data_IF_806816282417
#
_entry.id   IF_806816282417
#
_cell.length_a   1.000
_cell.length_b   1.000
_cell.length_c   1.000
_cell.angle_alpha   90.00
_cell.angle_beta   90.00
_cell.angle_gamma   90.00
#
_symmetry.space_group_name_H-M   'P 1'
#
loop_
_entity.id
_entity.type
_entity.pdbx_description
1 polymer ?
#
# COMPACT_ATOMS: atom_id res chain seq x y z
N UNK A 1 45.43 46.30 11.38
CA UNK A 1 44.53 45.74 12.24
C UNK A 1 43.28 44.59 11.19
N UNK A 2 43.73 43.16 11.35
CA UNK A 2 42.60 42.18 10.42
C UNK A 2 41.83 41.59 11.53
N UNK A 3 40.44 42.10 10.84
CA UNK A 3 39.61 41.10 12.04
C UNK A 3 39.56 39.66 11.75
N UNK A 4 39.17 38.69 12.96
CA UNK A 4 39.11 37.10 12.88
C UNK A 4 38.10 36.99 11.77
N UNK A 5 38.08 36.54 11.11
CA UNK A 5 36.65 35.46 10.86
C UNK A 5 36.28 34.77 11.40
N UNK A 6 35.48 34.82 12.27
CA UNK A 6 34.82 33.96 12.80
C UNK A 6 33.92 32.58 11.75
N UNK A 7 34.75 31.87 11.99
CA UNK A 7 33.98 30.76 11.01
C UNK A 7 33.10 30.00 11.43
N UNK A 8 31.88 29.84 11.90
CA UNK A 8 30.89 29.30 12.37
C UNK A 8 30.93 27.73 11.96
N UNK A 9 31.83 26.57 12.68
CA UNK A 9 31.63 25.34 12.46
C UNK A 9 30.13 24.50 11.93
N UNK A 10 30.25 24.19 10.56
CA UNK A 10 29.32 23.26 10.10
C UNK A 10 28.73 22.48 11.09
N UNK A 11 27.07 22.90 11.26
CA UNK A 11 26.64 22.01 12.22
C UNK A 11 26.93 20.50 11.74
N UNK A 12 27.14 19.64 13.43
CA UNK A 12 27.44 18.12 12.56
C UNK A 12 26.62 17.56 11.90
N UNK A 13 26.81 17.23 10.98
CA UNK A 13 25.71 16.01 10.30
C UNK A 13 25.48 14.90 11.01
N UNK A 14 23.96 14.97 10.83
CA UNK A 14 23.50 13.91 11.92
C UNK A 14 23.80 12.58 10.90
N UNK A 15 24.09 11.34 11.41
CA UNK A 15 24.21 10.19 11.35
C UNK A 15 22.52 9.48 10.77
N UNK A 16 22.48 8.70 10.07
CA UNK A 16 20.95 8.14 10.12
C UNK A 16 21.21 6.80 10.39
N UNK A 17 21.02 6.36 11.26
CA UNK A 17 21.13 4.52 11.87
C UNK A 17 19.83 3.44 11.90
N UNK A 18 18.79 4.59 11.05
CA UNK A 18 17.65 3.87 10.84
C UNK A 18 17.92 2.57 10.10
N UNK A 19 18.58 2.39 9.05
CA UNK A 19 18.64 1.15 8.08
C UNK A 19 19.60 0.02 9.09
N UNK A 20 20.54 0.39 10.16
CA UNK A 20 21.50 -0.48 10.78
C UNK A 20 20.45 -0.79 11.62
N UNK A 21 20.11 -0.03 12.43
CA UNK A 21 18.71 -0.61 13.57
C UNK A 21 18.10 -1.64 13.30
N UNK A 22 17.43 -1.52 12.09
CA UNK A 22 16.47 -2.71 11.38
C UNK A 22 17.18 -3.58 10.67
N UNK A 23 18.53 -3.77 10.72
CA UNK A 23 19.09 -4.70 10.16
C UNK A 23 19.36 -5.84 11.19
N UNK A 24 20.10 -5.13 12.56
CA UNK A 24 20.72 -5.32 13.57
C UNK A 24 19.36 -6.37 14.64
N UNK A 25 18.04 -5.43 14.70
CA UNK A 25 16.95 -5.84 15.05
C UNK A 25 16.39 -7.43 14.32
N UNK A 26 17.15 -7.05 13.11
CA UNK A 26 16.05 -8.62 11.96
C UNK A 26 17.21 -9.60 12.44
N UNK A 27 18.41 -9.68 12.71
CA UNK A 27 19.86 -10.66 13.01
C UNK A 27 19.11 -11.14 14.54
N UNK A 28 19.17 -10.19 14.97
CA UNK A 28 18.51 -10.79 16.33
C UNK A 28 17.12 -11.33 16.19
N UNK A 29 16.32 -11.57 15.20
CA UNK A 29 15.03 -11.92 15.42
C UNK A 29 14.02 -10.64 15.75
N UNK A 30 14.41 -10.14 16.39
CA UNK A 30 13.41 -8.98 16.46
C UNK A 30 12.79 -8.14 15.63
N UNK A 31 11.31 -7.84 16.21
CA UNK A 31 10.81 -6.84 14.75
C UNK A 31 10.76 -5.48 16.23
N UNK A 32 11.13 -4.30 15.70
CA UNK A 32 11.09 -2.70 16.62
C UNK A 32 10.23 -2.03 15.58
N UNK A 33 8.87 -1.68 16.36
CA UNK A 33 8.13 -0.47 15.97
C UNK A 33 8.51 0.81 15.13
N UNK A 34 8.23 1.37 13.97
CA UNK A 34 8.64 2.69 13.86
C UNK A 34 9.03 3.80 14.78
N UNK A 35 8.83 3.97 15.82
CA UNK A 35 8.82 4.47 17.20
C UNK A 35 9.94 3.77 17.57
N UNK A 36 10.06 2.73 17.77
CA UNK A 36 11.59 1.80 18.36
C UNK A 36 12.34 2.33 17.87
N UNK A 37 12.41 2.42 16.49
CA UNK A 37 13.27 3.00 15.83
C UNK A 37 14.07 4.14 15.32
N UNK A 38 13.26 5.46 15.85
CA UNK A 38 13.24 6.84 15.98
C UNK A 38 13.12 6.94 17.18
N UNK A 39 12.98 6.13 17.85
CA UNK A 39 13.71 6.70 19.54
C UNK A 39 15.20 5.55 19.51
N UNK A 40 15.66 5.02 19.31
CA UNK A 40 16.94 4.30 18.82
C UNK A 40 17.90 5.24 18.39
N UNK A 41 17.25 5.69 16.83
CA UNK A 41 18.50 6.34 16.23
C UNK A 41 18.48 7.91 16.74
N UNK A 42 17.50 8.55 17.75
CA UNK A 42 17.85 9.52 18.58
C UNK A 42 18.93 9.35 20.04
N UNK A 43 18.83 8.38 20.36
CA UNK A 43 19.55 8.13 21.43
C UNK A 43 20.83 7.70 21.09
N UNK A 44 20.73 6.97 19.85
CA UNK A 44 22.29 6.85 18.94
C UNK A 44 22.92 8.31 18.84
N UNK A 45 22.33 8.84 17.82
CA UNK A 45 22.81 10.40 17.82
C UNK A 45 23.29 11.01 19.10
N UNK A 46 22.23 11.12 20.16
CA UNK A 46 22.77 11.53 21.49
C UNK A 46 24.55 10.88 21.68
N UNK A 47 24.97 9.49 21.08
CA UNK A 47 25.68 9.52 21.82
C UNK A 47 27.55 8.84 20.52
N UNK A 48 26.74 9.19 19.75
CA UNK A 48 27.94 9.03 18.43
C UNK A 48 28.76 10.55 18.31
N UNK A 49 29.83 10.47 18.97
CA UNK A 49 30.71 12.08 17.95
C UNK A 49 31.75 11.27 17.29
N UNK A 50 31.57 11.99 15.91
CA UNK A 50 32.22 12.29 14.68
C UNK A 50 33.37 12.95 14.63
N UNK A 51 34.91 12.69 15.08
CA UNK A 51 36.32 13.00 15.11
C UNK A 51 35.90 13.80 13.76
N UNK A 52 36.03 15.04 13.84
CA UNK A 52 35.84 16.01 12.34
C UNK A 52 37.20 16.14 11.87
N UNK A 53 38.56 15.45 12.60
CA UNK A 53 39.86 15.41 11.31
C UNK A 53 40.39 14.06 11.15
N UNK A 54 39.70 13.05 11.97
CA UNK A 54 39.91 11.63 11.28
C UNK A 54 38.65 11.02 10.90
N UNK A 55 37.50 11.13 11.16
CA UNK A 55 36.34 10.55 10.32
C UNK A 55 36.26 9.62 11.11
N UNK A 56 36.61 9.31 12.41
CA UNK A 56 36.38 7.96 13.56
C UNK A 56 34.99 8.32 14.08
N UNK A 57 33.91 7.35 14.75
CA UNK A 57 32.31 7.82 14.87
C UNK A 57 33.11 6.52 16.46
N UNK A 58 32.85 7.72 16.79
CA UNK A 58 33.35 7.22 18.59
C UNK A 58 31.81 7.42 19.75
N UNK A 59 31.18 6.24 19.66
CA UNK A 59 30.09 5.89 20.82
C UNK A 59 30.66 6.46 22.57
N UNK A 60 30.22 7.63 23.25
CA UNK A 60 29.92 7.53 24.55
C UNK A 60 28.79 6.53 25.14
N UNK A 61 29.35 5.60 25.56
CA UNK A 61 28.16 4.93 26.49
C UNK A 61 28.76 5.22 27.92
N UNK A 62 27.32 4.80 29.07
CA UNK A 62 27.82 4.88 29.94
C UNK A 62 28.80 3.19 30.24
N UNK A 63 29.05 3.14 29.66
CA UNK A 63 30.57 1.60 29.88
C UNK A 63 31.34 1.67 29.50
N UNK A 64 31.91 2.84 28.65
CA UNK A 64 33.17 3.74 28.10
C UNK A 64 33.25 3.87 27.10
N UNK A 65 34.58 4.18 26.60
CA UNK A 65 33.93 4.37 24.83
C UNK A 65 34.20 3.41 23.95
N UNK A 66 33.07 3.06 23.35
CA UNK A 66 33.21 1.30 22.52
C UNK A 66 33.48 1.99 20.87
N UNK A 67 34.48 1.16 20.63
CA UNK A 67 35.17 1.45 19.37
C UNK A 67 34.26 1.00 18.15
N UNK A 68 33.23 0.32 18.10
CA UNK A 68 32.80 -0.66 17.35
C UNK A 68 31.55 0.06 17.07
N UNK A 69 30.70 1.26 16.30
CA UNK A 69 29.24 1.41 16.10
C UNK A 69 28.35 0.37 16.20
N UNK A 70 28.62 -0.71 15.58
CA UNK A 70 28.04 -1.69 15.42
C UNK A 70 27.44 -2.73 16.69
N UNK A 71 28.56 -2.70 17.36
CA UNK A 71 28.31 -3.22 18.88
C UNK A 71 28.10 -3.01 19.57
N UNK A 72 27.61 -0.75 19.48
CA UNK A 72 26.94 -0.40 19.90
C UNK A 72 25.36 -0.70 20.09
N UNK A 73 25.19 -0.51 18.25
CA UNK A 73 23.94 -0.91 18.04
C UNK A 73 22.95 -2.25 18.25
N UNK A 74 24.13 -3.10 18.74
CA UNK A 74 23.63 -4.54 18.99
C UNK A 74 23.35 -4.36 20.72
N UNK A 75 23.73 -3.52 21.39
CA UNK A 75 23.69 -3.47 22.52
C UNK A 75 22.39 -2.40 23.07
N UNK A 76 22.44 -1.36 22.31
CA UNK A 76 21.30 -0.47 22.23
C UNK A 76 19.89 -1.23 22.00
N UNK A 77 20.01 -2.26 20.99
CA UNK A 77 18.87 -3.16 20.40
C UNK A 77 18.53 -4.10 21.97
N UNK A 78 19.89 -4.97 22.32
CA UNK A 78 19.32 -5.82 23.46
C UNK A 78 19.37 -5.27 24.67
N UNK A 79 19.60 -4.15 25.19
CA UNK A 79 19.19 -3.51 26.59
C UNK A 79 17.79 -2.63 26.33
N UNK A 80 17.18 -2.40 25.55
CA UNK A 80 15.97 -1.81 25.05
C UNK A 80 14.81 -2.52 25.75
N UNK A 81 13.97 -2.21 26.70
CA UNK A 81 13.03 -3.39 27.03
C UNK A 81 12.02 -3.80 26.03
N UNK A 82 12.27 -4.96 25.80
CA UNK A 82 11.27 -5.57 24.87
C UNK A 82 9.67 -5.20 25.62
N UNK A 83 8.87 -3.87 25.25
CA UNK A 83 7.85 -3.68 25.88
C UNK A 83 6.98 -4.83 25.42
N UNK A 84 6.51 -5.57 26.11
CA UNK A 84 5.38 -6.83 25.63
C UNK A 84 4.69 -6.22 24.71
N UNK A 85 5.19 -6.34 23.40
CA UNK A 85 4.47 -5.91 22.47
C UNK A 85 2.99 -6.30 22.91
N UNK A 86 2.14 -4.66 22.71
CA UNK A 86 0.63 -4.66 23.25
C UNK A 86 0.31 -5.74 22.83
N UNK A 87 -0.62 -6.74 23.06
CA UNK A 87 -1.23 -7.55 22.73
C UNK A 87 -2.11 -7.33 21.38
N UNK A 88 -0.88 -8.04 20.05
CA UNK A 88 -1.66 -6.96 19.13
C UNK A 88 -3.01 -6.76 18.96
N UNK A 89 -3.30 -5.11 19.13
CA UNK A 89 -4.54 -4.98 19.02
C UNK A 89 -5.21 -5.91 17.37
N UNK A 90 -5.38 -6.72 17.73
CA UNK A 90 -6.37 -7.51 16.24
C UNK A 90 -6.42 -6.54 15.29
N UNK A 91 -5.50 -6.49 14.24
CA UNK A 91 -4.99 -5.42 12.64
C UNK A 91 -6.99 -5.74 13.01
N UNK A 92 -7.80 -4.43 12.73
CA UNK A 92 -8.90 -4.10 12.72
C UNK A 92 -8.93 -5.04 10.74
N UNK A 93 -9.68 -5.67 11.26
CA UNK A 93 -9.94 -6.25 9.89
C UNK A 93 -9.82 -5.70 8.94
N UNK A 94 -9.10 -6.17 7.56
CA UNK A 94 -8.91 -5.46 6.41
C UNK A 94 -9.88 -4.98 6.21
N UNK A 95 -10.79 -3.45 6.14
CA UNK A 95 -11.74 -3.14 5.57
C UNK A 95 -12.33 -3.94 4.02
N UNK A 96 -12.71 -4.87 3.87
CA UNK A 96 -13.65 -5.83 2.79
C UNK A 96 -13.71 -4.71 1.71
N UNK A 97 -12.61 -4.90 0.99
CA UNK A 97 -12.66 -3.67 -0.74
C UNK A 97 -13.42 -4.63 -1.57
N UNK A 98 -14.71 -3.28 -2.11
CA UNK A 98 -15.15 -4.35 -3.07
C UNK A 98 -15.09 -3.42 -4.35
N UNK A 99 -15.09 -4.22 -5.28
CA UNK A 99 -14.31 -3.37 -6.99
C UNK A 99 -15.58 -3.14 -7.45
N UNK A 100 -16.21 -1.90 -8.01
CA UNK A 100 -16.94 -1.13 -8.48
C UNK A 100 -16.61 -0.99 -9.64
N UNK A 101 -17.68 -1.31 -10.66
CA UNK A 101 -17.06 -0.97 -12.42
C UNK A 101 -18.02 0.28 -12.56
N UNK A 102 -17.79 1.27 -12.68
CA UNK A 102 -18.86 2.67 -12.81
C UNK A 102 -18.38 3.14 -14.50
N UNK A 103 -19.30 2.71 -15.40
CA UNK A 103 -19.06 3.17 -17.22
C UNK A 103 -18.06 2.94 -17.83
N UNK A 104 -16.53 3.69 -17.21
CA UNK A 104 -15.47 3.62 -17.89
C UNK A 104 -14.37 4.02 -16.95
N UNK A 105 -14.58 3.64 -15.49
CA UNK A 105 -13.79 3.79 -14.15
C UNK A 105 -14.04 2.27 -13.24
N UNK A 106 -12.94 1.78 -13.04
CA UNK A 106 -12.98 0.84 -11.95
C UNK A 106 -12.05 1.58 -10.81
N UNK A 107 -13.22 1.54 -9.70
CA UNK A 107 -12.79 1.91 -8.27
C UNK A 107 -12.95 0.70 -7.40
N UNK A 108 -12.20 1.30 -6.10
CA UNK A 108 -12.32 0.42 -4.69
C UNK A 108 -13.35 1.43 -3.78
N UNK A 109 -14.38 0.42 -3.13
CA UNK A 109 -15.34 1.05 -2.28
C UNK A 109 -15.17 0.13 -1.26
N UNK A 110 -15.10 0.57 0.52
CA UNK A 110 -15.24 -0.58 1.19
C UNK A 110 -16.45 -1.29 0.97
N UNK A 111 -16.92 -2.21 1.44
CA UNK A 111 -17.95 -3.18 0.82
C UNK A 111 -19.35 -2.64 2.50
N UNK A 112 -18.95 -1.70 3.29
CA UNK A 112 -19.74 -1.12 4.12
C UNK A 112 -20.22 0.34 3.52
N UNK A 113 -19.91 0.73 2.23
CA UNK A 113 -20.09 2.17 2.17
C UNK A 113 -21.36 1.89 1.30
N UNK A 114 -22.57 2.87 2.11
CA UNK A 114 -23.61 2.44 1.93
C UNK A 114 -23.98 2.92 0.43
N UNK A 115 -23.16 3.90 -0.55
CA UNK A 115 -23.21 3.97 -1.83
C UNK A 115 -23.31 2.64 -2.48
N UNK A 116 -22.29 1.75 -1.98
CA UNK A 116 -22.35 0.36 -2.89
C UNK A 116 -23.96 -0.40 -3.57
N UNK A 117 -24.38 -0.29 -2.39
CA UNK A 117 -26.17 -0.66 -2.13
C UNK A 117 -26.77 0.22 -3.76
N UNK A 118 -26.55 1.49 -3.52
CA UNK A 118 -27.28 2.80 -4.62
C UNK A 118 -26.77 2.17 -6.29
N UNK A 119 -25.45 1.76 -6.43
CA UNK A 119 -25.25 2.14 -7.49
C UNK A 119 -25.05 0.67 -8.11
N UNK A 120 -24.98 -0.32 -7.06
CA UNK A 120 -25.63 -2.23 -7.79
C UNK A 120 -26.70 -2.09 -7.98
N UNK A 121 -27.84 -1.37 -7.35
CA UNK A 121 -29.31 -1.48 -7.40
C UNK A 121 -29.41 -0.62 -8.74
N UNK A 122 -28.44 0.44 -8.91
CA UNK A 122 -29.24 0.88 -10.07
C UNK A 122 -28.55 0.41 -11.73
N UNK A 123 -27.67 -0.27 -11.48
CA UNK A 123 -26.80 -1.20 -12.27
C UNK A 123 -27.80 -2.34 -12.80
N UNK A 124 -28.00 -3.16 -11.69
CA UNK A 124 -29.29 -4.14 -11.56
C UNK A 124 -30.34 -3.66 -12.19
N UNK A 125 -31.31 -2.52 -11.91
CA UNK A 125 -32.48 -2.26 -12.67
C UNK A 125 -32.35 -1.81 -13.97
N UNK A 126 -31.01 -1.20 -14.67
CA UNK A 126 -30.71 -1.19 -16.07
C UNK A 126 -30.28 -2.46 -17.12
N UNK A 127 -29.92 -2.97 -16.19
CA UNK A 127 -29.79 -4.05 -16.95
C UNK A 127 -30.80 -5.40 -17.09
N UNK A 128 -31.62 -5.49 -15.97
CA UNK A 128 -33.01 -6.00 -15.91
C UNK A 128 -34.05 -5.09 -17.37
N UNK A 129 -33.70 -3.78 -16.97
CA UNK A 129 -34.51 -3.07 -18.22
C UNK A 129 -33.96 -3.48 -19.98
N UNK A 130 -32.94 -3.36 -19.98
CA UNK A 130 -31.86 -3.66 -21.13
C UNK A 130 -32.08 -5.07 -21.39
N UNK A 131 -32.08 -6.19 -20.72
CA UNK A 131 -32.55 -7.61 -20.87
C UNK A 131 -34.20 -7.72 -21.42
N UNK A 132 -35.23 -6.67 -20.76
CA UNK A 132 -36.65 -6.98 -21.42
C UNK A 132 -36.48 -6.15 -22.81
N UNK A 133 -35.95 -5.16 -22.75
CA UNK A 133 -35.75 -4.62 -24.33
C UNK A 133 -35.24 -5.30 -25.72
N UNK A 134 -34.30 -6.04 -24.96
CA UNK A 134 -33.70 -7.22 -25.66
C UNK A 134 -34.67 -8.62 -26.26
N UNK A 135 -35.77 -8.83 -25.33
CA UNK A 135 -36.22 -9.51 -25.81
C UNK A 135 -37.63 -9.02 -26.57
N UNK A 136 -37.52 -7.77 -27.62
CA UNK A 136 -38.32 -6.94 -28.57
C UNK A 136 -37.93 -7.28 -29.94
N UNK A 137 -36.45 -7.52 -29.70
CA UNK A 137 -36.08 -7.31 -31.28
C UNK A 137 -35.94 -7.97 -31.90
N UNK A 138 -36.21 -7.81 -33.01
CA UNK A 138 -36.05 -8.38 -34.45
C UNK A 138 -34.81 -9.62 -34.29
N UNK A 139 -34.67 -10.61 -35.12
CA UNK A 139 -33.45 -11.28 -35.66
C UNK A 139 -32.14 -10.46 -36.60
N UNK A 140 -31.33 -9.86 -35.52
CA UNK A 140 -30.17 -8.91 -36.41
C UNK A 140 -28.76 -9.97 -36.67
N UNK A 141 -29.41 -11.36 -37.40
CA UNK A 141 -28.39 -12.72 -37.82
C UNK A 141 -28.99 -12.53 -39.29
N UNK A 142 -30.16 -12.07 -39.66
CA UNK A 142 -30.92 -11.92 -40.78
C UNK A 142 -29.78 -11.38 -42.10
N UNK A 143 -29.82 -12.12 -43.21
CA UNK A 143 -29.58 -11.22 -44.30
C UNK A 143 -30.29 -9.75 -44.27
N UNK A 144 -29.23 -8.42 -44.49
CA UNK A 144 -29.67 -7.54 -44.80
C UNK A 144 -30.20 -6.62 -43.62
N UNK A 145 -29.91 -7.22 -42.10
CA UNK A 145 -30.15 -6.49 -41.28
C UNK A 145 -29.95 -6.84 -40.24
N UNK A 146 -27.85 -7.04 -40.54
CA UNK A 146 -27.15 -6.91 -39.77
C UNK A 146 -26.54 -6.46 -38.61
N UNK A 147 -26.88 -6.10 -37.45
CA UNK A 147 -26.40 -5.51 -36.81
C UNK A 147 -26.04 -6.07 -35.31
N UNK A 148 -24.45 -5.60 -35.52
CA UNK A 148 -23.31 -6.17 -34.44
C UNK A 148 -23.39 -5.51 -33.04
N UNK A 149 -24.22 -4.85 -32.52
CA UNK A 149 -24.59 -4.21 -31.58
C UNK A 149 -25.75 -5.23 -31.02
N UNK A 150 -26.34 -5.44 -31.95
CA UNK A 150 -28.12 -6.23 -31.36
C UNK A 150 -27.46 -7.02 -31.15
N UNK A 151 -26.64 -7.93 -31.95
CA UNK A 151 -26.24 -9.25 -31.97
C UNK A 151 -25.22 -9.64 -30.82
N UNK A 152 -24.24 -8.66 -29.91
CA UNK A 152 -23.26 -8.63 -28.49
C UNK A 152 -24.36 -8.47 -27.76
N UNK A 153 -25.40 -8.09 -27.85
CA UNK A 153 -26.60 -7.62 -26.49
C UNK A 153 -27.08 -8.85 -26.48
N UNK A 154 -28.02 -9.34 -27.71
CA UNK A 154 -28.96 -10.45 -27.57
C UNK A 154 -27.73 -11.72 -27.40
N UNK A 155 -26.63 -11.68 -27.45
CA UNK A 155 -25.39 -12.78 -26.85
C UNK A 155 -24.98 -12.53 -25.27
N UNK A 156 -25.33 -11.67 -25.11
CA UNK A 156 -25.00 -11.33 -23.81
C UNK A 156 -26.30 -11.36 -22.79
N UNK A 157 -27.78 -10.52 -23.03
CA UNK A 157 -28.63 -11.09 -22.25
C UNK A 157 -29.33 -11.80 -22.45
N UNK A 158 -29.86 -12.74 -23.88
CA UNK A 158 -30.47 -14.40 -24.02
C UNK A 158 -29.31 -14.96 -24.65
N UNK A 159 -28.95 -15.91 -24.27
CA UNK A 159 -27.89 -16.52 -25.16
C UNK A 159 -28.66 -17.42 -26.16
N UNK A 160 -29.61 -18.45 -25.08
CA UNK A 160 -30.70 -19.16 -26.09
C UNK A 160 -31.47 -18.39 -27.28
N UNK A 161 -31.55 -17.33 -27.35
CA UNK A 161 -32.27 -16.52 -28.38
C UNK A 161 -31.23 -16.12 -29.41
N UNK A 162 -29.84 -15.78 -29.04
CA UNK A 162 -28.68 -15.90 -29.84
C UNK A 162 -28.66 -17.13 -30.64
N UNK A 163 -28.72 -18.19 -30.15
CA UNK A 163 -28.30 -19.59 -30.87
C UNK A 163 -29.56 -19.61 -31.91
N UNK A 164 -31.21 -19.74 -30.92
CA UNK A 164 -32.21 -19.79 -32.15
C UNK A 164 -32.16 -18.97 -33.42
N UNK A 165 -31.61 -17.35 -33.29
CA UNK A 165 -31.42 -16.51 -34.26
C UNK A 165 -30.91 -16.84 -35.45
N UNK A 166 -29.58 -17.40 -34.70
CA UNK A 166 -28.24 -17.66 -35.71
C UNK A 166 -29.06 -19.20 -36.72
N UNK A 167 -29.04 -20.02 -35.69
CA UNK A 167 -29.91 -21.06 -36.73
C UNK A 167 -30.85 -20.95 -38.05
N UNK A 168 -32.02 -19.75 -37.58
CA UNK A 168 -32.62 -19.42 -38.23
C UNK A 168 -32.26 -18.20 -39.70
N UNK A 169 -30.97 -18.11 -39.18
CA UNK A 169 -30.08 -17.67 -39.93
C UNK A 169 -29.30 -18.77 -41.17
N UNK A 170 -29.28 -19.57 -40.76
CA UNK A 170 -28.04 -20.76 -40.94
C UNK A 170 -27.03 -20.72 -40.85
N UNK A 171 -26.55 -19.98 -39.52
CA UNK A 171 -25.31 -19.75 -39.15
C UNK A 171 -24.89 -20.68 -37.83
#
# INVERSE_FOLDING_TARGET
MTTPTTSTPPAPARVEFKPAIRQVAAAAGRALSEEQVIALDEDLNGRFFLDPETGAVSVATAAGPVLDAQAAIRAAVAGWPLAEAPAAEPLAAEPEYVTLKLSNSVGLRKASDPMIKIITGFQAAEAARTAAEVKTWPNPWRKGSENRTRQVMIQKFDPARADRFKKDAGL
#
